data_IF_897859333726
#
_entry.id   IF_897859333726
#
_cell.length_a   1.000
_cell.length_b   1.000
_cell.length_c   1.000
_cell.angle_alpha   90.00
_cell.angle_beta   90.00
_cell.angle_gamma   90.00
#
_symmetry.space_group_name_H-M   'P 1'
#
loop_
_entity.id
_entity.type
_entity.pdbx_description
1 polymer ?
#
# COMPACT_ATOMS: atom_id res chain seq x y z
N UNK A 1 10.56 -12.64 10.61
CA UNK A 1 9.87 -11.84 11.96
C UNK A 1 10.75 -12.33 13.12
N UNK A 2 10.79 -13.82 13.25
CA UNK A 2 11.00 -13.88 14.36
C UNK A 2 10.70 -13.94 15.97
N UNK A 3 9.30 -13.51 15.74
CA UNK A 3 8.12 -13.26 16.71
C UNK A 3 7.96 -14.71 17.93
N UNK A 4 8.32 -14.30 19.05
CA UNK A 4 8.38 -16.22 20.00
C UNK A 4 6.66 -16.23 19.67
N UNK A 5 6.68 -17.66 19.28
CA UNK A 5 5.68 -18.65 19.60
C UNK A 5 4.21 -18.10 20.42
N UNK A 6 5.13 -17.72 22.08
CA UNK A 6 3.98 -17.05 23.28
C UNK A 6 2.99 -15.69 22.77
N UNK A 7 4.07 -15.04 21.65
CA UNK A 7 3.40 -14.03 21.47
C UNK A 7 2.53 -13.74 19.99
N UNK A 8 2.42 -14.81 19.24
CA UNK A 8 2.19 -15.45 17.93
C UNK A 8 0.32 -15.84 18.88
N UNK A 9 0.59 -16.94 19.43
CA UNK A 9 -0.72 -17.26 20.42
C UNK A 9 -1.01 -16.49 21.22
N UNK A 10 -1.06 -15.46 21.78
CA UNK A 10 -1.75 -14.04 22.18
C UNK A 10 -2.36 -13.21 20.59
N UNK A 11 -1.27 -12.95 20.22
CA UNK A 11 -2.50 -12.43 18.87
C UNK A 11 -3.06 -13.32 18.22
N UNK A 12 -3.42 -13.97 18.45
CA UNK A 12 -4.23 -15.16 17.30
C UNK A 12 -5.68 -15.20 18.45
N UNK A 13 -5.17 -15.36 19.54
CA UNK A 13 -6.47 -15.62 20.54
C UNK A 13 -6.91 -14.18 20.48
N UNK A 14 -6.36 -12.78 20.72
CA UNK A 14 -7.16 -11.48 20.85
C UNK A 14 -8.05 -11.49 18.94
N UNK A 15 -7.33 -11.92 17.94
CA UNK A 15 -7.82 -12.01 16.89
C UNK A 15 -9.45 -12.98 17.08
N UNK A 16 -9.27 -13.68 17.56
CA UNK A 16 -10.12 -15.17 16.88
C UNK A 16 -11.41 -14.77 18.29
N UNK A 17 -10.76 -14.20 19.29
CA UNK A 17 -11.82 -13.31 20.38
C UNK A 17 -12.79 -12.16 20.39
N UNK A 18 -12.22 -11.85 18.96
CA UNK A 18 -12.81 -10.14 18.88
C UNK A 18 -14.58 -10.31 18.60
N UNK A 19 -15.41 -9.70 19.04
CA UNK A 19 -16.79 -9.33 18.73
C UNK A 19 -17.40 -8.09 18.18
N UNK A 20 -18.22 -8.16 17.87
CA UNK A 20 -19.02 -6.51 17.76
C UNK A 20 -20.48 -6.65 17.37
N UNK A 21 -20.86 -5.67 17.99
CA UNK A 21 -22.51 -5.30 17.80
C UNK A 21 -22.65 -4.09 17.04
N UNK A 22 -23.70 -4.03 16.42
CA UNK A 22 -24.31 -2.99 15.74
C UNK A 22 -25.45 -2.29 16.91
N UNK A 23 -25.12 -1.10 17.17
CA UNK A 23 -26.14 0.15 17.93
C UNK A 23 -27.13 0.38 16.87
N UNK A 24 -28.42 -0.03 17.02
CA UNK A 24 -29.42 0.21 16.57
C UNK A 24 -30.63 0.94 17.76
N UNK A 25 -30.62 2.33 17.08
CA UNK A 25 -31.26 3.42 18.37
C UNK A 25 -30.82 3.08 19.43
N UNK A 26 -29.47 3.32 19.56
CA UNK A 26 -28.67 3.58 20.66
C UNK A 26 -28.77 2.06 21.57
N UNK A 27 -29.51 0.72 21.38
CA UNK A 27 -29.40 -0.36 21.73
C UNK A 27 -28.35 -1.47 21.14
N UNK A 28 -27.52 -1.87 21.77
CA UNK A 28 -26.79 -3.05 20.93
C UNK A 28 -27.50 -4.44 20.33
N UNK A 29 -27.50 -4.71 19.02
CA UNK A 29 -28.07 -5.89 18.75
C UNK A 29 -27.01 -7.26 19.36
N UNK A 30 -27.60 -8.36 18.43
CA UNK A 30 -26.64 -9.35 18.79
C UNK A 30 -25.20 -9.26 18.44
N UNK A 31 -24.90 -9.91 18.81
CA UNK A 31 -22.97 -9.97 19.07
C UNK A 31 -22.68 -11.02 17.59
N UNK A 32 -21.59 -10.30 17.06
CA UNK A 32 -21.21 -11.43 16.13
C UNK A 32 -19.66 -11.27 16.14
N UNK A 33 -18.96 -12.39 15.26
CA UNK A 33 -17.57 -13.09 15.65
C UNK A 33 -17.26 -11.75 14.08
N UNK A 34 -15.99 -11.21 14.49
CA UNK A 34 -14.79 -11.09 13.33
C UNK A 34 -14.45 -11.57 13.56
N UNK A 35 -14.38 -11.61 12.09
CA UNK A 35 -13.61 -13.11 11.16
C UNK A 35 -12.24 -12.81 10.33
N UNK A 36 -12.66 -11.42 10.05
CA UNK A 36 -11.50 -10.55 9.20
C UNK A 36 -10.86 -9.01 9.25
N UNK A 37 -9.60 -9.04 9.55
CA UNK A 37 -9.41 -7.22 9.57
C UNK A 37 -9.28 -7.22 10.89
N UNK A 38 -8.48 -5.73 11.40
CA UNK A 38 -8.10 -5.23 12.80
C UNK A 38 -9.18 -4.50 13.31
N UNK A 39 -9.56 -4.85 14.25
CA UNK A 39 -10.47 -3.96 15.18
C UNK A 39 -10.34 -2.01 15.31
N UNK A 40 -11.15 -1.69 14.91
CA UNK A 40 -10.76 0.03 14.50
C UNK A 40 -11.46 0.33 15.94
N UNK A 41 -10.00 1.46 16.73
CA UNK A 41 -10.38 2.18 17.92
C UNK A 41 -9.05 1.32 18.73
N UNK A 42 -8.69 -0.02 18.73
CA UNK A 42 -8.27 -0.55 19.38
C UNK A 42 -6.71 -0.41 18.92
N UNK A 43 -5.84 -0.13 20.01
CA UNK A 43 -4.79 0.68 20.21
C UNK A 43 -3.98 -0.13 19.88
N UNK A 44 -4.09 -1.56 19.74
CA UNK A 44 -2.86 -2.75 19.23
C UNK A 44 -3.02 -2.87 17.59
N UNK A 45 -4.10 -2.33 17.17
CA UNK A 45 -4.38 -2.50 15.44
C UNK A 45 -3.83 -1.76 14.61
N UNK A 46 -3.17 -0.58 15.12
CA UNK A 46 -2.35 -0.05 14.15
C UNK A 46 -0.69 -0.53 14.17
N UNK A 47 -0.39 -1.12 15.40
CA UNK A 47 0.94 -1.57 15.51
C UNK A 47 0.87 -3.27 14.55
N UNK A 48 0.08 -3.57 14.80
CA UNK A 48 0.23 -5.21 14.00
C UNK A 48 -0.91 -4.64 12.55
N UNK A 49 -0.49 -3.59 12.15
CA UNK A 49 -1.28 -3.06 11.06
C UNK A 49 0.19 -2.87 10.20
N UNK A 50 1.12 -2.36 10.73
CA UNK A 50 2.35 -1.85 10.53
C UNK A 50 3.04 -3.78 10.28
N UNK A 51 3.17 -4.14 11.19
CA UNK A 51 4.03 -5.22 11.09
C UNK A 51 3.21 -6.35 9.79
N UNK A 52 2.30 -5.99 9.16
CA UNK A 52 1.67 -6.50 7.97
C UNK A 52 2.18 -5.87 6.83
N UNK A 53 2.06 -4.26 7.16
CA UNK A 53 2.54 -3.65 6.25
C UNK A 53 4.68 -3.75 5.60
N UNK A 54 5.02 -4.17 6.52
CA UNK A 54 6.54 -4.74 6.89
C UNK A 54 6.63 -6.13 5.74
N UNK A 55 5.67 -6.93 6.56
CA UNK A 55 5.74 -8.64 5.24
C UNK A 55 5.28 -7.88 4.38
N UNK A 56 4.55 -7.49 3.48
CA UNK A 56 4.86 -6.91 2.35
C UNK A 56 5.84 -6.31 1.64
N UNK A 57 6.39 -5.11 1.99
CA UNK A 57 7.47 -4.56 1.95
C UNK A 57 8.74 -5.82 1.64
N UNK A 58 9.19 -6.90 2.96
CA UNK A 58 9.52 -8.34 2.54
C UNK A 58 9.20 -8.98 1.58
N UNK A 59 8.26 -8.97 1.16
CA UNK A 59 7.86 -10.15 -0.24
C UNK A 59 8.63 -9.39 -1.29
N UNK A 60 8.31 -7.88 -1.51
CA UNK A 60 8.55 -7.44 -2.71
C UNK A 60 10.08 -7.24 -2.79
N UNK A 61 10.94 -6.86 -1.43
CA UNK A 61 12.53 -7.21 -1.70
C UNK A 61 13.12 -8.43 -2.04
N UNK A 62 12.02 -9.41 -1.41
CA UNK A 62 12.71 -10.63 -1.87
C UNK A 62 12.28 -10.91 -3.12
N UNK A 63 11.15 -10.41 -3.68
CA UNK A 63 10.61 -10.58 -5.15
C UNK A 63 12.16 -9.98 -6.08
N UNK A 64 12.80 -8.70 -5.79
CA UNK A 64 13.60 -8.59 -6.29
C UNK A 64 14.83 -9.06 -6.42
N UNK A 65 15.36 -9.66 -5.03
CA UNK A 65 16.38 -10.48 -5.00
C UNK A 65 16.70 -11.57 -5.86
N UNK A 66 15.39 -12.29 -5.65
CA UNK A 66 15.19 -13.64 -6.91
C UNK A 66 14.98 -13.23 -8.16
N UNK A 67 15.08 -11.87 -8.66
CA UNK A 67 15.16 -11.45 -10.35
C UNK A 67 13.42 -11.41 -10.15
N UNK A 68 12.77 -11.96 -9.88
CA UNK A 68 11.08 -11.91 -10.47
C UNK A 68 10.62 -10.91 -10.28
N UNK A 69 10.88 -9.53 -9.47
CA UNK A 69 10.77 -8.11 -9.50
C UNK A 69 11.69 -7.24 -9.94
N UNK A 70 11.69 -6.11 -10.84
CA UNK A 70 12.72 -5.45 -11.36
C UNK A 70 11.94 -3.96 -11.06
N UNK A 71 13.03 -3.04 -9.80
CA UNK A 71 12.78 -2.10 -9.31
C UNK A 71 13.22 -0.68 -10.01
N UNK A 72 12.69 0.18 -9.96
CA UNK A 72 14.07 1.44 -10.73
C UNK A 72 15.12 1.74 -10.01
N UNK A 73 16.27 1.66 -10.95
CA UNK A 73 17.31 2.35 -10.51
C UNK A 73 17.62 3.63 -11.01
N UNK A 74 17.91 4.91 -9.96
CA UNK A 74 18.42 5.97 -10.38
C UNK A 74 19.83 6.00 -10.31
N UNK A 75 20.75 5.24 -10.15
CA UNK A 75 22.08 5.26 -10.38
C UNK A 75 22.81 3.53 -9.88
N UNK A 76 23.78 3.31 -10.55
CA UNK A 76 24.37 2.29 -10.54
C UNK A 76 24.92 2.12 -9.17
N UNK A 77 25.13 3.17 -8.31
CA UNK A 77 25.65 2.77 -7.09
C UNK A 77 24.69 2.32 -6.06
N UNK A 78 23.34 2.77 -6.14
CA UNK A 78 22.38 2.91 -5.34
C UNK A 78 21.22 1.34 -5.74
N UNK A 79 20.94 0.84 -4.48
CA UNK A 79 19.43 -0.06 -4.51
C UNK A 79 18.66 -0.05 -5.46
N UNK A 80 18.21 -0.87 -6.36
CA UNK A 80 16.79 -0.66 -6.76
C UNK A 80 15.53 0.24 -5.96
N UNK A 81 15.09 0.69 -5.89
CA UNK A 81 13.70 1.03 -5.44
C UNK A 81 12.34 0.23 -6.04
N UNK A 82 11.73 -0.57 -5.58
CA UNK A 82 10.68 -0.96 -5.24
C UNK A 82 9.32 -0.51 -5.13
N UNK A 83 9.31 -0.35 -3.77
CA UNK A 83 8.23 0.51 -3.29
C UNK A 83 8.59 1.91 -2.41
N UNK A 84 7.16 2.58 -1.61
CA UNK A 84 7.38 3.19 -1.07
C UNK A 84 5.77 2.77 -0.25
N UNK A 85 5.87 3.15 0.94
CA UNK A 85 4.60 2.30 2.18
C UNK A 85 4.71 3.83 2.79
N UNK A 86 3.20 4.02 3.19
CA UNK A 86 3.03 5.55 4.38
C UNK A 86 1.62 4.96 4.40
N UNK A 87 1.73 4.52 5.88
CA UNK A 87 0.17 3.93 5.87
C UNK A 87 -0.31 3.22 5.24
N UNK A 88 -1.33 3.46 4.62
CA UNK A 88 -2.38 2.75 4.07
C UNK A 88 -2.09 2.94 2.52
N UNK A 89 -1.16 3.98 2.65
CA UNK A 89 -0.85 4.02 0.92
C UNK A 89 0.70 3.22 0.32
N UNK A 90 0.46 2.64 -0.62
CA UNK A 90 1.64 2.24 -1.17
C UNK A 90 1.50 2.28 -2.71
N UNK A 91 2.72 2.86 -3.18
CA UNK A 91 3.68 3.51 -4.25
C UNK A 91 4.57 2.40 -4.76
N UNK A 92 4.30 1.45 -6.01
CA UNK A 92 4.89 0.50 -6.42
C UNK A 92 5.67 0.81 -7.57
N UNK A 93 6.99 0.83 -7.31
CA UNK A 93 7.98 0.90 -8.61
C UNK A 93 8.58 0.15 -9.12
N UNK A 94 8.45 0.20 -10.90
CA UNK A 94 9.03 -0.99 -11.13
C UNK A 94 9.51 -0.75 -12.73
N UNK A 95 10.52 -1.52 -13.12
CA UNK A 95 10.54 -1.55 -14.91
C UNK A 95 9.25 -1.71 -15.67
N UNK A 96 9.30 -1.00 -16.28
CA UNK A 96 7.85 -1.20 -17.53
C UNK A 96 7.94 -2.45 -18.23
N UNK A 97 7.98 -3.58 -17.63
CA UNK A 97 7.46 -4.89 -18.77
C UNK A 97 6.63 -5.80 -18.02
N UNK A 98 5.88 -6.80 -19.16
CA UNK A 98 4.39 -7.21 -18.88
C UNK A 98 4.94 -8.63 -17.89
N UNK A 99 6.18 -8.72 -17.65
CA UNK A 99 6.42 -9.63 -16.39
C UNK A 99 6.54 -9.03 -15.52
N UNK A 100 7.04 -7.70 -15.15
CA UNK A 100 7.17 -7.24 -14.02
C UNK A 100 5.43 -6.85 -13.09
N UNK A 101 4.86 -6.35 -14.41
CA UNK A 101 3.41 -6.81 -14.14
C UNK A 101 2.87 -7.64 -13.93
N UNK A 102 2.65 -8.95 -14.30
CA UNK A 102 2.74 -10.18 -13.56
C UNK A 102 3.33 -10.78 -12.04
N UNK A 103 4.55 -10.49 -12.65
CA UNK A 103 5.23 -10.53 -10.77
C UNK A 103 4.47 -9.76 -9.87
N UNK A 104 3.78 -8.50 -9.84
CA UNK A 104 3.55 -7.35 -8.88
C UNK A 104 1.92 -7.91 -8.44
N UNK A 105 1.33 -8.38 -9.77
CA UNK A 105 -0.07 -9.04 -9.59
C UNK A 105 0.05 -10.42 -8.56
N UNK A 106 1.35 -11.23 -8.81
CA UNK A 106 1.50 -12.47 -7.91
C UNK A 106 1.92 -12.04 -6.65
N UNK A 107 2.80 -11.04 -6.28
CA UNK A 107 3.35 -10.56 -4.88
C UNK A 107 1.97 -10.10 -4.42
N UNK A 108 1.04 -9.38 -4.99
CA UNK A 108 -0.26 -8.85 -3.97
C UNK A 108 -1.39 -9.83 -3.72
N UNK A 109 -1.22 -11.39 -4.54
CA UNK A 109 -2.34 -12.05 -4.23
C UNK A 109 -1.45 -12.79 -3.12
N UNK A 110 0.21 -13.27 -3.09
CA UNK A 110 0.41 -14.00 -2.09
C UNK A 110 0.46 -12.77 -0.52
N UNK A 111 0.83 -11.94 -0.98
CA UNK A 111 0.34 -10.97 0.39
C UNK A 111 -1.26 -10.81 0.72
N UNK A 112 -2.17 -10.96 0.37
CA UNK A 112 -3.53 -11.47 0.13
C UNK A 112 -4.15 -12.62 1.29
N UNK A 113 -3.21 -13.96 0.58
CA UNK A 113 -3.57 -15.22 0.84
C UNK A 113 -2.63 -15.41 2.15
N UNK A 114 -1.24 -14.47 2.98
CA UNK A 114 -0.81 -14.47 3.96
C UNK A 114 -1.35 -13.66 5.08
N UNK A 115 -2.29 -12.31 4.39
CA UNK A 115 -2.48 -11.43 5.74
C UNK A 115 -3.81 -11.73 5.63
N UNK A 116 -5.03 -11.68 4.83
CA UNK A 116 -6.16 -11.41 4.35
C UNK A 116 -6.52 -9.71 4.00
N UNK A 117 -5.46 -9.00 3.82
CA UNK A 117 -5.65 -7.65 3.00
C UNK A 117 -5.14 -8.17 2.02
N UNK A 118 -6.54 -7.65 1.14
CA UNK A 118 -6.88 -7.45 -0.33
C UNK A 118 -6.81 -5.65 -0.59
N UNK A 119 -5.40 -5.39 -1.56
CA UNK A 119 -5.78 -4.14 -2.17
C UNK A 119 -6.71 -4.17 -2.98
N UNK A 120 -7.19 -2.53 -2.88
CA UNK A 120 -8.36 -2.36 -3.88
C UNK A 120 -8.03 -1.58 -4.95
N UNK A 121 -8.26 -3.03 -5.95
CA UNK A 121 -7.49 -2.31 -7.33
C UNK A 121 -8.85 -1.04 -7.90
N UNK A 122 -9.62 -0.69 -7.58
CA UNK A 122 -10.68 -0.16 -7.87
C UNK A 122 -9.66 1.87 -7.70
N UNK A 123 -9.38 1.09 -6.48
CA UNK A 123 -9.14 2.48 -5.80
C UNK A 123 -7.13 3.11 -6.64
N UNK A 124 -7.11 1.97 -7.39
CA UNK A 124 -5.78 2.09 -7.37
C UNK A 124 -5.48 2.73 -8.29
N UNK A 125 -4.44 3.00 -9.10
CA UNK A 125 -4.11 3.58 -10.38
C UNK A 125 -2.52 3.19 -11.11
N UNK A 126 -2.46 2.74 -12.20
CA UNK A 126 -1.14 2.80 -12.62
C UNK A 126 -0.87 4.03 -13.45
N UNK A 127 0.46 4.03 -13.71
CA UNK A 127 1.35 5.39 -14.14
C UNK A 127 2.42 4.68 -15.11
N UNK A 128 2.35 5.14 -16.32
CA UNK A 128 3.64 4.92 -17.08
C UNK A 128 4.20 6.04 -17.41
N UNK A 129 5.44 5.74 -17.30
CA UNK A 129 6.39 7.13 -17.67
C UNK A 129 7.42 7.14 -18.77
N UNK A 130 6.93 7.61 -20.29
CA UNK A 130 7.62 7.19 -20.84
C UNK A 130 7.55 6.02 -22.10
N UNK A 131 6.02 5.95 -21.88
CA UNK A 131 5.18 4.59 -22.35
C UNK A 131 4.21 4.77 -23.11
N UNK A 132 3.79 4.28 -24.18
CA UNK A 132 2.74 4.36 -25.26
C UNK A 132 1.42 4.25 -24.65
N UNK A 133 -0.02 4.69 -24.58
CA UNK A 133 -1.18 4.94 -24.05
C UNK A 133 -1.50 3.16 -24.19
N UNK A 134 -1.45 2.84 -25.14
CA UNK A 134 -1.73 1.38 -25.69
C UNK A 134 -1.29 0.37 -24.66
N UNK A 135 0.34 0.13 -24.77
CA UNK A 135 0.82 -0.44 -23.58
C UNK A 135 0.11 -0.13 -22.39
N UNK A 136 -0.18 0.74 -21.49
CA UNK A 136 -0.41 1.18 -20.17
C UNK A 136 -1.87 0.51 -20.35
N UNK A 137 -2.84 1.04 -21.56
CA UNK A 137 -4.04 -0.19 -21.21
C UNK A 137 -3.74 -1.26 -20.88
N UNK A 138 -3.47 -2.25 -21.71
CA UNK A 138 -2.90 -3.68 -21.67
C UNK A 138 -2.48 -3.96 -20.09
N UNK A 139 -1.20 -3.33 -19.90
CA UNK A 139 -0.88 -3.38 -18.50
C UNK A 139 -2.20 -3.34 -17.08
N UNK A 140 -2.93 -2.36 -17.37
CA UNK A 140 -3.82 -2.23 -16.73
C UNK A 140 -4.63 -2.90 -16.10
N UNK A 141 -5.23 -3.85 -17.76
CA UNK A 141 -6.16 -5.44 -17.51
C UNK A 141 -5.23 -6.35 -16.90
N UNK A 142 -4.22 -6.28 -16.64
CA UNK A 142 -3.39 -7.35 -15.94
C UNK A 142 -3.23 -6.77 -14.98
N UNK A 143 -3.63 -5.56 -14.05
CA UNK A 143 -3.53 -5.69 -12.83
C UNK A 143 -5.13 -5.35 -12.29
N UNK A 144 -6.08 -5.42 -13.06
CA UNK A 144 -7.08 -4.80 -12.58
C UNK A 144 -7.36 -2.98 -12.26
N UNK A 145 -6.66 -2.90 -12.39
CA UNK A 145 -6.22 -1.30 -11.22
C UNK A 145 -6.99 0.19 -12.75
N UNK A 146 -7.13 0.76 -12.67
CA UNK A 146 -7.12 2.25 -13.57
C UNK A 146 -6.19 2.81 -13.98
N UNK A 147 -5.99 3.12 -15.17
CA UNK A 147 -5.08 4.04 -15.69
C UNK A 147 -5.26 5.19 -15.08
N UNK A 148 -3.92 6.25 -14.72
CA UNK A 148 -3.76 7.69 -14.39
C UNK A 148 -2.66 8.48 -15.30
N UNK A 149 -2.73 9.78 -15.05
CA UNK A 149 -1.98 10.73 -15.90
C UNK A 149 -1.41 11.21 -15.04
N UNK A 150 0.02 11.79 -15.04
CA UNK A 150 0.88 12.88 -14.43
C UNK A 150 0.42 14.20 -14.60
N UNK A 151 0.54 15.13 -13.75
CA UNK A 151 1.12 14.83 -12.34
C UNK A 151 0.17 14.11 -11.04
N UNK A 152 0.17 13.11 -10.09
CA UNK A 152 -0.90 12.95 -9.55
C UNK A 152 -0.20 13.33 -8.43
N UNK A 153 -0.99 13.08 -7.32
CA UNK A 153 -0.47 13.75 -5.88
C UNK A 153 -0.28 12.68 -4.82
N UNK A 154 0.63 12.67 -4.24
CA UNK A 154 1.30 11.65 -2.88
C UNK A 154 1.57 12.04 -1.42
N UNK A 155 1.22 12.00 -1.19
CA UNK A 155 1.47 12.65 0.33
C UNK A 155 1.17 14.50 0.28
N UNK A 156 0.64 14.54 -0.33
CA UNK A 156 0.46 16.61 -0.43
C UNK A 156 0.90 16.78 -1.49
N UNK A 157 2.84 16.26 -2.09
CA UNK A 157 3.25 16.05 -3.24
C UNK A 157 3.50 16.06 -4.45
N UNK A 158 2.99 16.69 -5.61
CA UNK A 158 3.06 16.43 -6.83
C UNK A 158 3.94 16.09 -7.40
N UNK A 159 3.65 14.53 -7.65
CA UNK A 159 4.49 13.73 -8.64
C UNK A 159 4.47 13.68 -10.05
N UNK A 160 5.73 13.86 -11.12
CA UNK A 160 5.69 13.66 -12.17
C UNK A 160 5.43 15.78 -12.52
N UNK A 161 5.18 16.57 -11.50
CA UNK A 161 5.09 18.08 -11.77
C UNK A 161 6.77 18.55 -11.83
N UNK A 162 6.60 20.02 -13.12
CA UNK A 162 8.03 20.38 -12.63
C UNK A 162 8.36 21.14 -11.46
N UNK A 163 9.10 20.51 -10.40
CA UNK A 163 9.11 21.50 -9.03
C UNK A 163 10.17 22.13 -8.90
N UNK A 164 10.64 22.49 -9.91
CA UNK A 164 11.36 24.02 -10.12
C UNK A 164 10.13 25.04 -9.91
N UNK A 165 8.61 24.96 -10.55
CA UNK A 165 8.12 26.17 -10.33
C UNK A 165 6.95 26.32 -9.29
N UNK A 166 7.50 27.51 -8.53
CA UNK A 166 6.92 27.97 -7.24
C UNK A 166 5.55 27.66 -6.63
N UNK A 167 4.65 27.65 -7.79
CA UNK A 167 2.68 27.05 -7.88
C UNK A 167 2.74 25.47 -7.24
N UNK A 168 3.77 24.98 -7.15
CA UNK A 168 4.04 23.37 -7.32
C UNK A 168 4.45 23.11 -5.70
N UNK A 169 4.48 23.92 -4.98
CA UNK A 169 5.27 23.72 -3.73
C UNK A 169 3.63 24.80 -2.94
N UNK A 170 2.94 25.25 -3.30
CA UNK A 170 1.95 25.83 -2.69
C UNK A 170 0.89 24.73 -2.09
N UNK A 171 0.91 23.62 -2.17
CA UNK A 171 -0.07 22.76 -1.48
C UNK A 171 0.75 22.12 0.01
N UNK A 172 2.60 22.27 -0.13
CA UNK A 172 3.15 21.63 0.94
C UNK A 172 3.41 23.35 1.92
N UNK A 173 3.41 24.08 1.18
CA UNK A 173 3.40 25.20 1.86
C UNK A 173 2.14 25.78 2.75
N UNK A 174 0.77 25.69 2.15
CA UNK A 174 -0.80 25.80 2.95
C UNK A 174 -0.47 24.83 3.93
N UNK A 175 0.03 24.05 4.47
CA UNK A 175 0.30 22.75 4.84
C UNK A 175 0.89 23.25 6.56
N UNK A 176 2.29 23.42 5.78
CA UNK A 176 3.48 24.00 6.96
C UNK A 176 2.93 25.12 7.53
N UNK A 177 2.25 26.46 6.78
CA UNK A 177 1.16 27.60 7.61
C UNK A 177 -0.12 27.29 8.71
N UNK A 178 -0.82 26.36 7.70
CA UNK A 178 -1.76 25.90 8.56
C UNK A 178 -1.61 25.40 10.27
N UNK A 179 -0.01 24.40 9.99
CA UNK A 179 0.53 24.14 11.32
C UNK A 179 0.84 24.73 11.93
N UNK A 180 1.36 25.91 11.47
CA UNK A 180 2.09 27.02 12.62
C UNK A 180 0.78 28.53 12.87
N UNK A 181 0.09 28.97 12.34
CA UNK A 181 -0.79 29.18 12.50
C UNK A 181 -1.78 28.82 13.78
N UNK A 182 -1.35 28.45 14.82
CA UNK A 182 -2.13 28.06 16.12
C UNK A 182 -1.81 29.04 16.99
#
# INVERSE_FOLDING_TARGET
MGFPKRWCDWIKGMCLSSRAAVLVNGSPTFDFRCEKGLRQGDSLSPFLFLIVMEALSWILNKAKDIGVFKGINFSEDEPDLTHLLYADDALILGEWTCENIKSIARVLRIFYLCSGLRINLHKSNIYGVCTDDLEVDNMMEVLGCKRADFPFTYLGIKVGAKMTRIFNWEPVVDVIKGRLAV
#
